data_IF_386219387821
#
_entry.id   IF_386219387821
#
_cell.length_a   1.000
_cell.length_b   1.000
_cell.length_c   1.000
_cell.angle_alpha   90.00
_cell.angle_beta   90.00
_cell.angle_gamma   90.00
#
_symmetry.space_group_name_H-M   'P 1'
#
loop_
_entity.id
_entity.type
_entity.pdbx_description
1 polymer ?
#
# COMPACT_ATOMS: atom_id res chain seq x y z
N UNK A 1 -6.28 23.99 -23.59
CA UNK A 1 -5.64 23.81 -24.72
C UNK A 1 -4.77 23.95 -25.19
N UNK A 2 -4.46 25.13 -25.55
CA UNK A 2 -2.64 25.85 -26.35
C UNK A 2 -2.07 25.50 -25.14
N UNK A 3 -1.64 24.83 -23.68
CA UNK A 3 -0.66 24.49 -23.48
C UNK A 3 -0.12 22.58 -23.75
N UNK A 4 -1.41 21.85 -24.21
CA UNK A 4 -1.81 20.33 -24.36
C UNK A 4 -0.94 20.53 -25.86
N UNK A 5 -1.23 21.35 -27.04
CA UNK A 5 -1.15 21.67 -28.16
C UNK A 5 0.15 21.60 -28.04
N UNK A 6 0.73 22.44 -27.71
CA UNK A 6 2.65 22.66 -26.88
C UNK A 6 3.24 21.65 -26.39
N UNK A 7 2.81 21.48 -25.85
CA UNK A 7 3.39 19.80 -25.36
C UNK A 7 3.52 18.70 -26.47
N UNK A 8 2.39 18.93 -27.02
CA UNK A 8 2.49 17.39 -28.48
C UNK A 8 3.44 18.06 -29.55
N UNK A 9 3.33 19.29 -29.76
CA UNK A 9 4.42 19.41 -30.75
C UNK A 9 5.72 19.78 -30.75
N UNK A 10 6.33 19.73 -29.17
CA UNK A 10 7.54 19.84 -28.52
C UNK A 10 7.67 18.70 -28.29
N UNK A 11 7.53 17.36 -28.02
CA UNK A 11 7.49 16.35 -27.66
C UNK A 11 8.66 16.10 -27.37
N UNK A 12 9.54 16.13 -28.22
CA UNK A 12 11.00 15.94 -28.29
C UNK A 12 12.21 16.01 -27.18
N UNK A 13 11.41 17.35 -27.39
CA UNK A 13 12.57 18.54 -26.43
C UNK A 13 11.38 18.24 -24.93
N UNK A 14 11.22 17.78 -24.59
CA UNK A 14 10.28 17.85 -23.43
C UNK A 14 10.22 16.28 -22.23
N UNK A 15 10.29 16.23 -20.97
CA UNK A 15 9.97 15.02 -19.94
C UNK A 15 8.65 15.33 -19.74
N UNK A 16 7.78 14.35 -20.44
CA UNK A 16 6.21 14.21 -19.88
C UNK A 16 6.03 13.70 -18.67
N UNK A 17 5.51 14.48 -17.63
CA UNK A 17 5.12 13.59 -16.48
C UNK A 17 3.59 13.48 -16.07
N UNK A 18 3.25 12.46 -14.98
CA UNK A 18 1.95 12.58 -14.63
C UNK A 18 2.01 13.32 -13.75
N UNK A 19 0.59 14.52 -13.84
CA UNK A 19 0.50 15.54 -12.66
C UNK A 19 -0.06 14.87 -11.57
N UNK A 20 -0.30 13.58 -11.25
CA UNK A 20 -0.90 12.83 -9.84
C UNK A 20 -0.09 11.53 -10.41
N UNK A 21 1.13 11.83 -9.30
CA UNK A 21 1.27 9.81 -9.13
C UNK A 21 0.39 9.34 -8.67
N UNK A 22 -0.14 8.62 -9.07
CA UNK A 22 -1.35 7.28 -8.81
C UNK A 22 -0.44 6.21 -8.47
N UNK A 23 -0.05 6.11 -7.07
CA UNK A 23 0.80 4.97 -6.59
C UNK A 23 -0.06 3.99 -7.15
N UNK A 24 0.02 3.07 -8.33
CA UNK A 24 0.02 2.37 -8.69
C UNK A 24 1.08 1.30 -8.73
N UNK A 25 0.30 0.23 -7.79
CA UNK A 25 1.64 -1.01 -7.66
C UNK A 25 2.57 -1.54 -8.55
N UNK A 26 1.96 -1.37 -9.85
CA UNK A 26 2.80 -2.16 -11.05
C UNK A 26 3.86 -1.68 -11.89
N UNK A 27 4.22 -0.29 -12.13
CA UNK A 27 4.91 0.43 -12.64
C UNK A 27 6.34 0.65 -11.58
N UNK A 28 7.01 -0.25 -11.85
CA UNK A 28 8.74 0.87 -11.63
C UNK A 28 9.04 2.03 -12.08
N UNK A 29 8.27 2.38 -12.89
CA UNK A 29 8.51 3.62 -13.87
C UNK A 29 7.90 4.47 -13.06
N UNK A 30 8.72 5.50 -12.99
CA UNK A 30 8.77 6.97 -12.06
C UNK A 30 8.10 8.03 -13.05
N UNK A 31 6.54 7.48 -13.37
CA UNK A 31 6.26 7.84 -14.63
C UNK A 31 6.15 9.33 -15.10
N UNK A 32 7.81 9.32 -15.86
CA UNK A 32 8.65 10.68 -16.63
C UNK A 32 8.82 9.54 -17.71
N UNK A 33 8.85 10.42 -18.48
CA UNK A 33 9.04 9.88 -20.28
C UNK A 33 9.93 11.07 -21.15
N UNK A 34 11.17 10.56 -21.17
CA UNK A 34 11.56 11.38 -22.57
C UNK A 34 11.21 11.59 -23.90
N UNK A 35 10.74 12.46 -24.30
CA UNK A 35 9.95 12.52 -25.62
C UNK A 35 10.46 12.03 -26.87
N UNK A 36 12.05 12.61 -26.78
CA UNK A 36 13.18 12.08 -27.84
C UNK A 36 13.43 10.41 -27.29
N UNK A 37 13.28 9.56 -26.31
CA UNK A 37 13.16 8.62 -26.17
C UNK A 37 12.29 7.26 -26.85
N UNK A 38 11.24 8.01 -26.69
CA UNK A 38 10.25 7.19 -27.32
C UNK A 38 10.33 6.55 -28.83
N UNK A 39 9.38 5.25 -29.14
CA UNK A 39 9.50 4.49 -30.32
C UNK A 39 8.30 5.36 -30.87
N UNK A 40 8.02 5.19 -32.23
CA UNK A 40 6.92 6.07 -33.05
C UNK A 40 5.42 5.62 -32.35
N UNK A 41 5.41 3.99 -32.17
CA UNK A 41 4.67 3.65 -31.42
C UNK A 41 4.02 4.18 -30.11
N UNK A 42 5.22 4.38 -28.84
CA UNK A 42 5.08 4.84 -27.26
C UNK A 42 4.65 6.38 -27.73
N UNK A 43 4.81 7.05 -28.66
CA UNK A 43 4.96 8.51 -28.85
C UNK A 43 4.14 8.65 -29.06
N UNK A 44 2.98 7.56 -30.52
CA UNK A 44 1.79 8.03 -30.88
C UNK A 44 0.58 7.61 -29.63
N UNK A 45 0.66 6.70 -28.59
CA UNK A 45 0.24 6.48 -27.53
C UNK A 45 -0.10 7.25 -26.73
N UNK A 46 1.45 7.78 -26.17
CA UNK A 46 1.53 8.96 -25.24
C UNK A 46 0.32 10.47 -25.95
N UNK A 47 0.65 10.43 -27.08
CA UNK A 47 -0.01 11.71 -27.81
C UNK A 47 -1.72 11.45 -27.61
N UNK A 48 -2.04 10.60 -27.88
CA UNK A 48 -3.32 10.09 -27.88
C UNK A 48 -4.14 10.45 -26.31
N UNK A 49 -3.54 9.68 -25.38
CA UNK A 49 -3.69 10.01 -24.03
C UNK A 49 -3.66 11.23 -23.34
N UNK A 50 -2.54 12.15 -24.23
CA UNK A 50 -2.70 13.78 -23.91
C UNK A 50 -3.44 14.58 -24.22
N UNK A 51 -4.69 13.95 -25.55
CA UNK A 51 -5.53 14.54 -26.12
C UNK A 51 -6.75 14.05 -25.51
N UNK A 52 -6.73 12.75 -24.67
CA UNK A 52 -8.17 12.38 -23.88
C UNK A 52 -7.78 12.78 -23.14
N UNK A 53 -7.09 13.39 -22.00
CA UNK A 53 -7.10 13.47 -20.90
C UNK A 53 -5.76 14.54 -20.49
N UNK A 54 -5.33 15.17 -20.93
CA UNK A 54 -4.16 16.46 -20.98
C UNK A 54 -4.05 16.74 -19.49
N UNK A 55 -5.29 17.04 -18.64
CA UNK A 55 -4.65 17.44 -17.02
C UNK A 55 -4.47 16.51 -16.21
N UNK A 56 -3.98 14.78 -16.38
CA UNK A 56 -3.17 14.05 -15.77
C UNK A 56 -2.00 14.23 -16.28
N UNK A 57 -1.29 15.15 -16.96
CA UNK A 57 0.46 15.20 -18.09
C UNK A 57 0.62 16.73 -17.46
N UNK A 58 2.17 16.74 -17.21
CA UNK A 58 2.56 17.89 -17.63
C UNK A 58 3.86 17.70 -18.34
N UNK A 59 4.11 18.56 -19.22
CA UNK A 59 5.24 19.29 -19.96
C UNK A 59 6.14 19.92 -19.43
N UNK A 60 7.64 19.45 -19.46
CA UNK A 60 8.79 20.14 -18.79
C UNK A 60 10.02 20.04 -19.24
N UNK A 61 10.32 21.10 -19.89
CA UNK A 61 11.67 21.30 -20.39
C UNK A 61 12.64 20.37 -19.98
N UNK A 62 13.42 19.48 -21.22
CA UNK A 62 14.26 18.33 -21.02
C UNK A 62 15.98 19.29 -20.58
N UNK A 63 16.37 19.80 -19.75
CA UNK A 63 17.44 20.36 -18.91
C UNK A 63 18.55 19.38 -19.64
N UNK A 64 19.51 19.59 -20.28
CA UNK A 64 20.69 18.61 -19.77
C UNK A 64 21.68 19.66 -18.82
N UNK A 65 22.13 18.41 -17.40
CA UNK A 65 22.51 18.84 -16.31
C UNK A 65 24.37 18.54 -16.49
N UNK A 66 24.43 19.24 -15.46
CA UNK A 66 26.43 19.51 -15.51
C UNK A 66 26.88 18.06 -15.13
N UNK A 67 28.16 17.91 -15.50
CA UNK A 67 28.73 16.44 -14.63
C UNK A 67 29.51 16.52 -13.76
N UNK A 68 29.69 15.43 -12.91
CA UNK A 68 30.53 14.83 -11.93
C UNK A 68 31.70 14.16 -12.07
N UNK A 69 33.01 14.26 -12.08
CA UNK A 69 33.48 13.03 -12.08
C UNK A 69 32.87 11.53 -10.61
N UNK A 70 32.65 10.36 -11.54
CA UNK A 70 32.05 9.27 -10.97
C UNK A 70 33.33 8.20 -10.90
N UNK A 71 33.21 7.33 -9.80
CA UNK A 71 34.18 5.86 -10.26
C UNK A 71 33.35 5.05 -10.87
N UNK A 72 33.68 4.27 -11.54
CA UNK A 72 33.21 3.43 -12.92
C UNK A 72 34.44 2.67 -13.13
N UNK A 73 34.27 1.07 -12.43
CA UNK A 73 34.82 -0.01 -13.38
C UNK A 73 36.27 0.32 -13.20
N UNK A 74 37.20 0.75 -12.02
CA UNK A 74 38.83 1.02 -12.10
C UNK A 74 38.94 2.29 -12.64
N UNK A 75 37.97 3.49 -13.21
CA UNK A 75 38.36 4.48 -13.39
C UNK A 75 37.17 5.49 -13.57
N UNK A 76 37.65 7.16 -13.55
CA UNK A 76 36.84 8.16 -13.77
C UNK A 76 35.92 8.39 -14.51
N UNK A 77 34.87 8.43 -14.46
CA UNK A 77 33.35 8.89 -15.31
C UNK A 77 33.17 9.89 -15.21
N UNK A 78 32.70 10.85 -16.28
CA UNK A 78 31.51 11.80 -16.26
C UNK A 78 30.09 11.57 -15.94
N UNK A 79 29.82 11.60 -15.11
CA UNK A 79 28.68 11.36 -15.10
C UNK A 79 27.44 12.79 -14.52
N UNK A 80 25.78 12.47 -15.29
CA UNK A 80 25.36 14.01 -14.95
C UNK A 80 24.71 14.07 -13.34
N UNK A 81 24.86 15.19 -12.95
CA UNK A 81 24.61 15.55 -11.64
C UNK A 81 23.57 16.45 -10.98
N UNK A 82 22.58 16.81 -10.07
CA UNK A 82 21.95 17.39 -9.59
C UNK A 82 21.84 17.81 -8.31
N UNK A 83 22.19 18.95 -7.45
CA UNK A 83 22.46 19.80 -6.32
C UNK A 83 21.32 19.95 -5.67
N UNK A 84 21.05 20.00 -5.13
CA UNK A 84 19.72 19.74 -3.72
C UNK A 84 20.50 20.65 -3.00
N UNK A 85 19.85 22.13 -3.10
CA UNK A 85 20.50 23.15 -1.91
C UNK A 85 18.73 23.41 -0.88
N UNK A 86 19.36 23.76 0.25
CA UNK A 86 18.61 24.42 1.06
C UNK A 86 18.76 25.60 1.79
N UNK A 87 17.22 26.33 1.12
CA UNK A 87 16.98 27.79 1.66
C UNK A 87 15.81 27.96 2.35
N UNK A 88 15.44 28.81 3.32
CA UNK A 88 14.62 29.25 4.24
C UNK A 88 14.53 31.13 4.18
N UNK A 89 12.89 31.09 4.21
CA UNK A 89 12.98 32.27 4.22
C UNK A 89 13.29 33.40 5.80
N UNK A 90 13.69 34.24 5.43
CA UNK A 90 13.89 35.00 6.82
C UNK A 90 13.34 36.44 7.20
N UNK A 91 12.45 36.85 7.19
CA UNK A 91 11.98 37.90 7.13
C UNK A 91 12.11 38.94 5.32
N UNK A 92 12.85 39.46 5.22
CA UNK A 92 12.53 39.91 3.47
C UNK A 92 13.86 39.00 2.76
N UNK A 93 14.64 38.17 4.10
CA UNK A 93 16.06 37.59 2.99
C UNK A 93 16.01 35.90 3.33
N UNK A 94 17.12 35.22 2.91
CA UNK A 94 16.93 33.74 2.52
C UNK A 94 18.21 33.54 3.29
N UNK A 95 18.01 32.36 4.34
CA UNK A 95 18.94 31.68 4.79
C UNK A 95 19.17 30.39 3.96
N UNK A 96 20.33 30.30 3.59
CA UNK A 96 21.09 29.12 3.14
C UNK A 96 21.62 27.69 3.94
N UNK A 97 21.39 27.13 4.01
CA UNK A 97 22.20 25.79 4.45
C UNK A 97 23.58 25.56 4.16
N UNK A 98 24.53 25.95 4.42
CA UNK A 98 26.01 25.85 4.15
C UNK A 98 26.44 24.02 3.62
N UNK A 99 26.18 23.70 2.43
CA UNK A 99 25.94 21.91 2.52
C UNK A 99 24.42 21.66 1.58
N UNK A 100 24.44 20.68 1.16
CA UNK A 100 23.73 20.24 -0.09
C UNK A 100 23.84 18.37 -0.25
N UNK A 101 22.91 18.05 -1.05
CA UNK A 101 22.68 16.71 -1.54
C UNK A 101 22.90 16.44 -3.00
N UNK A 102 24.43 15.92 -3.57
CA UNK A 102 24.71 15.89 -4.51
C UNK A 102 24.26 14.67 -5.17
N UNK A 103 23.45 14.40 -6.21
CA UNK A 103 23.07 13.26 -6.66
C UNK A 103 23.78 13.11 -8.43
N UNK A 104 24.03 12.09 -8.21
CA UNK A 104 24.90 11.38 -9.77
C UNK A 104 24.03 10.51 -10.22
N UNK A 105 23.89 10.59 -11.60
CA UNK A 105 23.03 9.13 -12.81
C UNK A 105 23.89 8.37 -12.49
N UNK A 106 23.03 7.05 -12.48
CA UNK A 106 23.99 5.85 -13.38
C UNK A 106 23.79 5.51 -14.60
N UNK A 107 23.07 6.31 -15.97
CA UNK A 107 23.17 6.24 -16.64
C UNK A 107 24.36 7.66 -17.68
N UNK A 108 24.91 7.66 -18.54
CA UNK A 108 25.29 8.16 -19.09
C UNK A 108 24.70 9.26 -20.25
N UNK A 109 23.51 8.85 -19.60
CA UNK A 109 22.32 10.50 -20.67
C UNK A 109 22.48 11.49 -19.63
N UNK A 110 22.87 12.42 -20.66
CA UNK A 110 23.02 14.28 -19.86
C UNK A 110 21.65 14.77 -19.89
N UNK A 111 20.20 14.19 -20.10
CA UNK A 111 18.87 14.83 -20.22
C UNK A 111 18.62 13.45 -18.81
N UNK A 112 18.98 14.08 -17.82
CA UNK A 112 18.17 13.35 -16.71
C UNK A 112 16.51 13.36 -16.80
N UNK A 113 15.95 11.87 -16.70
CA UNK A 113 14.34 12.26 -16.67
C UNK A 113 14.22 11.57 -15.05
N UNK A 114 15.13 11.05 -14.63
CA UNK A 114 14.46 10.80 -13.23
C UNK A 114 15.96 10.46 -12.04
N UNK A 115 16.03 11.14 -11.08
CA UNK A 115 17.23 10.82 -10.19
C UNK A 115 17.08 9.77 -9.40
N UNK A 116 15.71 8.74 -9.69
CA UNK A 116 15.17 8.06 -8.47
C UNK A 116 15.66 6.09 -8.93
N UNK A 117 16.11 6.55 -9.64
CA UNK A 117 16.55 5.01 -10.28
C UNK A 117 18.44 4.71 -10.53
N UNK A 118 18.50 4.53 -9.58
CA UNK A 118 19.84 3.85 -9.21
C UNK A 118 21.14 4.65 -9.00
N UNK A 119 20.77 6.06 -8.87
CA UNK A 119 21.58 7.04 -8.32
C UNK A 119 22.31 6.65 -7.52
N UNK A 120 24.13 7.43 -7.73
CA UNK A 120 24.67 7.55 -6.52
C UNK A 120 24.31 9.07 -5.81
N UNK A 121 25.39 8.87 -4.54
CA UNK A 121 24.99 10.53 -4.00
C UNK A 121 26.89 10.70 -3.55
N UNK A 122 26.84 12.21 -3.80
CA UNK A 122 28.06 12.47 -3.44
C UNK A 122 27.72 13.81 -2.01
N UNK A 123 29.12 13.56 -1.53
CA UNK A 123 28.98 14.63 -0.35
C UNK A 123 29.54 16.19 -1.35
N UNK A 124 28.78 17.10 -0.51
CA UNK A 124 28.56 18.37 -1.06
C UNK A 124 29.42 19.45 -0.29
N UNK A 125 30.89 19.85 -0.44
CA UNK A 125 31.58 21.00 0.22
C UNK A 125 31.56 21.99 -0.17
N UNK A 126 31.20 22.62 0.74
CA UNK A 126 31.27 24.44 0.86
C UNK A 126 32.68 25.04 1.11
N UNK A 127 33.09 25.48 0.25
CA UNK A 127 34.42 26.44 0.57
C UNK A 127 34.25 27.55 0.99
N UNK A 128 34.59 27.83 2.08
CA UNK A 128 34.94 29.28 3.02
C UNK A 128 36.17 29.53 3.49
N UNK A 129 36.12 30.78 3.20
CA UNK A 129 37.92 31.97 3.28
C UNK A 129 37.71 32.20 4.43
N UNK A 130 36.83 31.74 5.14
CA UNK A 130 36.62 32.34 6.77
C UNK A 130 36.39 30.95 7.70
N UNK A 131 36.50 30.65 8.97
CA UNK A 131 36.42 29.86 9.91
C UNK A 131 35.03 30.09 9.72
N UNK A 132 34.71 28.27 9.28
CA UNK A 132 33.31 28.02 9.92
C UNK A 132 32.47 27.75 11.20
N UNK A 133 32.20 28.42 12.02
CA UNK A 133 31.81 28.11 13.07
C UNK A 133 30.83 26.39 13.14
N UNK A 134 31.19 25.68 14.40
CA UNK A 134 30.18 24.69 14.41
C UNK A 134 29.39 24.43 14.61
N UNK A 135 28.22 24.29 14.22
CA UNK A 135 27.15 24.08 14.33
C UNK A 135 26.14 23.03 14.90
N UNK A 136 25.55 22.89 15.89
CA UNK A 136 25.33 21.24 16.00
C UNK A 136 23.83 21.82 16.94
N UNK A 137 22.71 21.11 16.61
CA UNK A 137 21.56 20.99 16.95
C UNK A 137 21.93 19.83 17.78
N UNK A 138 22.65 18.99 17.99
CA UNK A 138 23.17 18.13 18.87
C UNK A 138 23.36 18.78 20.30
N UNK A 139 22.55 18.27 21.77
CA UNK A 139 23.28 19.34 22.79
C UNK A 139 24.52 18.96 22.91
N UNK A 140 25.60 19.86 23.26
CA UNK A 140 26.97 19.76 23.76
C UNK A 140 26.91 19.59 25.32
N UNK A 141 25.97 20.34 25.67
CA UNK A 141 26.16 20.56 27.38
C UNK A 141 25.42 19.45 28.18
N UNK A 142 26.53 19.12 29.69
CA UNK A 142 26.01 18.13 30.97
C UNK A 142 25.27 18.89 31.29
N UNK A 143 24.56 19.94 31.21
CA UNK A 143 23.79 21.01 31.52
C UNK A 143 22.54 20.06 31.48
N UNK A 144 21.39 19.81 32.98
CA UNK A 144 20.44 19.06 33.25
C UNK A 144 19.45 19.10 32.12
N UNK A 145 19.19 17.83 31.43
CA UNK A 145 18.29 18.34 30.25
C UNK A 145 17.32 18.65 30.56
N UNK A 146 16.55 19.53 29.53
CA UNK A 146 15.25 20.14 29.68
C UNK A 146 14.45 19.48 28.73
N UNK A 147 13.55 18.51 29.80
CA UNK A 147 12.47 17.82 29.49
C UNK A 147 11.60 18.48 28.15
N UNK A 148 12.18 18.34 26.57
CA UNK A 148 11.18 18.56 26.07
C UNK A 148 10.75 17.45 25.07
N UNK A 149 9.62 17.02 25.38
CA UNK A 149 8.73 16.48 24.12
C UNK A 149 8.78 16.52 22.98
N UNK A 150 9.57 16.23 22.08
CA UNK A 150 10.18 16.29 20.68
C UNK A 150 9.01 15.61 20.25
N UNK A 151 8.26 15.39 19.09
CA UNK A 151 7.60 14.36 18.83
C UNK A 151 6.06 14.71 17.51
N UNK A 152 5.86 15.95 17.78
CA UNK A 152 4.57 16.60 17.01
C UNK A 152 4.62 16.81 15.79
N UNK A 153 5.80 16.96 15.34
CA UNK A 153 6.33 17.06 13.78
C UNK A 153 6.32 15.72 12.70
N UNK A 154 5.25 15.37 12.41
CA UNK A 154 5.45 14.16 11.38
C UNK A 154 5.41 14.66 9.95
N UNK A 155 6.25 14.32 9.31
CA UNK A 155 6.77 14.39 7.46
C UNK A 155 5.27 13.92 7.53
N UNK A 156 4.93 14.74 6.07
CA UNK A 156 3.62 14.11 5.37
C UNK A 156 3.90 12.93 4.43
N UNK A 157 4.65 12.69 4.03
CA UNK A 157 5.26 11.22 3.46
C UNK A 157 5.19 10.04 4.51
N UNK A 158 5.77 10.48 5.80
CA UNK A 158 5.49 9.64 6.96
C UNK A 158 4.03 9.36 7.63
N UNK A 159 2.96 10.37 7.37
CA UNK A 159 1.79 9.88 7.58
C UNK A 159 1.39 9.73 6.87
N UNK A 160 1.38 9.71 5.54
CA UNK A 160 0.61 9.19 4.46
C UNK A 160 1.14 7.37 4.47
N UNK A 161 2.54 7.12 4.23
CA UNK A 161 2.95 5.80 4.51
C UNK A 161 2.14 4.89 5.86
N UNK A 162 2.10 5.56 6.88
CA UNK A 162 1.38 4.73 8.05
C UNK A 162 -0.02 5.11 8.25
N UNK A 163 -0.63 5.43 7.68
CA UNK A 163 -2.22 5.38 7.12
C UNK A 163 -1.98 4.53 5.78
N UNK A 164 -1.18 4.25 4.84
CA UNK A 164 -1.10 3.25 3.85
C UNK A 164 -0.78 1.89 4.77
N UNK A 165 0.25 1.99 5.56
CA UNK A 165 0.58 0.60 6.38
C UNK A 165 -0.78 -0.08 6.95
N UNK A 166 -1.45 0.65 7.61
CA UNK A 166 -2.57 0.29 8.07
C UNK A 166 -3.61 0.15 7.22
N UNK A 167 -3.77 0.51 6.31
CA UNK A 167 -4.97 0.08 5.17
C UNK A 167 -4.65 -1.14 4.56
N UNK A 168 -3.16 -1.32 4.10
CA UNK A 168 -2.76 -2.57 3.19
C UNK A 168 -2.53 -3.65 4.69
N UNK A 169 -2.05 -3.23 5.94
CA UNK A 169 -2.45 -4.50 6.97
C UNK A 169 -3.45 -4.95 6.92
N UNK A 170 -4.89 -4.10 7.38
CA UNK A 170 -6.34 -4.76 7.57
C UNK A 170 -6.91 -5.63 6.47
N UNK A 171 -6.85 -4.84 4.77
CA UNK A 171 -6.72 -5.86 4.01
C UNK A 171 -6.39 -6.79 3.67
N UNK A 172 -5.06 -6.83 4.41
CA UNK A 172 -4.35 -8.10 3.97
C UNK A 172 -4.87 -9.51 5.19
N UNK A 173 -5.15 -8.56 6.12
CA UNK A 173 -5.77 -9.87 7.54
C UNK A 173 -7.13 -9.94 6.77
N UNK A 174 -8.34 -9.45 5.97
CA UNK A 174 -9.52 -8.98 5.73
C UNK A 174 -9.29 -10.46 4.80
N UNK A 175 -8.25 -10.08 3.93
CA UNK A 175 -8.16 -11.15 2.85
C UNK A 175 -7.60 -12.47 3.16
N UNK A 176 -7.05 -12.72 4.43
CA UNK A 176 -6.40 -13.57 4.75
C UNK A 176 -7.83 -14.50 5.25
N UNK A 177 -8.73 -13.44 6.21
CA UNK A 177 -9.61 -13.84 6.55
C UNK A 177 -10.98 -14.62 5.44
N UNK A 178 -10.99 -13.83 4.56
CA UNK A 178 -12.19 -14.00 3.29
C UNK A 178 -11.64 -15.54 2.94
N UNK A 179 -10.38 -16.07 2.46
CA UNK A 179 -10.11 -16.97 1.97
C UNK A 179 -10.00 -18.49 2.99
N UNK A 180 -9.44 -18.17 4.50
CA UNK A 180 -10.21 -19.15 5.43
C UNK A 180 -11.72 -19.27 5.26
N UNK A 181 -12.60 -18.79 4.97
CA UNK A 181 -13.94 -18.46 5.10
C UNK A 181 -14.12 -19.80 3.92
N UNK A 182 -13.27 -19.40 2.39
CA UNK A 182 -14.00 -19.96 1.20
C UNK A 182 -13.26 -21.24 1.72
N UNK A 183 -12.24 -22.00 2.11
CA UNK A 183 -11.47 -22.99 2.66
C UNK A 183 -12.59 -23.80 3.10
N UNK A 184 -13.09 -23.32 4.45
CA UNK A 184 -13.43 -24.14 4.99
C UNK A 184 -15.29 -24.25 4.46
N UNK A 185 -15.80 -23.66 3.57
CA UNK A 185 -16.84 -23.73 3.05
C UNK A 185 -16.66 -24.58 1.80
N UNK A 186 -15.27 -24.78 0.97
CA UNK A 186 -15.13 -25.81 0.15
C UNK A 186 -14.79 -27.43 0.74
N UNK A 187 -14.69 -27.31 1.98
CA UNK A 187 -14.66 -28.78 2.79
C UNK A 187 -15.65 -29.22 3.27
N UNK A 188 -16.67 -28.52 3.48
CA UNK A 188 -17.84 -28.84 4.17
C UNK A 188 -18.98 -29.59 3.33
N UNK A 189 -18.91 -29.39 1.84
CA UNK A 189 -19.10 -29.73 1.11
C UNK A 189 -19.48 -28.97 -0.24
N UNK A 190 -19.21 -28.91 -1.38
CA UNK A 190 -18.93 -27.85 -2.30
C UNK A 190 -20.23 -27.00 -2.93
N UNK A 191 -21.24 -28.14 -3.42
CA UNK A 191 -21.51 -27.68 -5.03
C UNK A 191 -23.13 -27.91 -5.13
N UNK A 192 -24.00 -28.99 -4.21
CA UNK A 192 -25.45 -28.61 -4.34
C UNK A 192 -26.53 -27.36 -4.17
N UNK A 193 -25.96 -26.39 -3.40
CA UNK A 193 -26.67 -25.47 -2.82
C UNK A 193 -25.87 -23.99 -3.62
N UNK A 194 -27.08 -23.92 -5.25
CA UNK A 194 -26.78 -22.59 -5.43
C UNK A 194 -26.54 -21.46 -4.77
N UNK A 195 -27.21 -21.42 -3.64
CA UNK A 195 -26.94 -20.00 -2.77
C UNK A 195 -25.83 -19.84 -2.67
N UNK A 196 -25.25 -20.87 -1.68
CA UNK A 196 -23.86 -20.63 -1.32
C UNK A 196 -22.85 -20.84 -2.33
N UNK A 197 -22.79 -21.02 -3.19
CA UNK A 197 -22.48 -20.90 -4.30
C UNK A 197 -22.04 -19.38 -4.59
N UNK A 198 -22.92 -18.84 -5.08
CA UNK A 198 -23.15 -16.87 -5.22
C UNK A 198 -22.82 -16.46 -4.29
N UNK A 199 -22.90 -16.92 -2.61
CA UNK A 199 -22.01 -16.49 -1.76
C UNK A 199 -20.58 -16.36 -1.70
N UNK A 200 -20.01 -17.72 -2.31
CA UNK A 200 -19.16 -17.84 -2.54
C UNK A 200 -18.18 -16.73 -3.73
N UNK A 201 -18.87 -16.53 -4.77
CA UNK A 201 -18.19 -16.10 -5.70
C UNK A 201 -18.62 -14.49 -5.38
N UNK A 202 -19.64 -13.74 -4.61
CA UNK A 202 -19.09 -12.38 -3.79
C UNK A 202 -18.26 -12.62 -3.18
N UNK A 203 -17.35 -13.45 -2.75
CA UNK A 203 -16.36 -13.03 -1.22
C UNK A 203 -15.09 -12.88 -2.04
N UNK A 204 -15.13 -13.68 -3.31
CA UNK A 204 -14.29 -14.01 -4.14
C UNK A 204 -14.05 -12.48 -4.89
N UNK A 205 -15.07 -12.27 -6.00
CA UNK A 205 -15.28 -10.68 -6.14
C UNK A 205 -14.83 -9.68 -5.34
N UNK A 206 -15.40 -9.31 -4.01
CA UNK A 206 -14.55 -8.92 -2.80
C UNK A 206 -12.67 -8.48 -2.99
N UNK A 207 -12.49 -10.05 -2.44
CA UNK A 207 -10.91 -10.17 -2.99
C UNK A 207 -10.49 -9.39 -3.90
N UNK A 208 -11.04 -9.73 -5.28
CA UNK A 208 -10.25 -8.97 -7.04
C UNK A 208 -10.69 -7.88 -6.51
N UNK A 209 -11.64 -7.13 -6.02
CA UNK A 209 -11.97 -5.44 -6.22
C UNK A 209 -12.16 -4.75 -4.89
N UNK A 210 -11.38 -4.93 -4.02
CA UNK A 210 -11.72 -4.40 -3.00
C UNK A 210 -12.11 -2.71 -2.85
N UNK A 211 -13.15 -2.41 -1.93
CA UNK A 211 -14.23 -1.36 -2.15
C UNK A 211 -15.18 -1.29 -3.39
N UNK A 212 -15.16 -1.85 -4.87
CA UNK A 212 -16.13 -2.06 -5.70
C UNK A 212 -17.59 -2.47 -5.29
N UNK A 213 -18.37 -1.52 -4.69
CA UNK A 213 -19.42 -2.56 -4.15
C UNK A 213 -20.54 -2.25 -5.06
N UNK A 214 -20.43 -1.44 -5.88
CA UNK A 214 -21.36 -1.03 -6.80
C UNK A 214 -21.39 -2.49 -8.06
N UNK A 215 -20.13 -3.00 -7.97
CA UNK A 215 -19.65 -4.06 -9.29
C UNK A 215 -20.15 -4.96 -8.48
N UNK A 216 -20.12 -5.17 -7.13
CA UNK A 216 -20.59 -6.18 -6.19
C UNK A 216 -22.02 -7.05 -6.17
N UNK A 217 -22.62 -5.59 -6.18
CA UNK A 217 -24.02 -5.65 -6.50
C UNK A 217 -24.71 -6.15 -8.33
N UNK A 218 -24.33 -4.82 -9.14
CA UNK A 218 -25.02 -5.53 -10.55
C UNK A 218 -24.17 -6.73 -10.89
N UNK A 219 -23.66 -7.86 -10.47
CA UNK A 219 -22.81 -9.10 -10.90
C UNK A 219 -24.01 -9.54 -11.18
N UNK A 220 -24.59 -10.28 -11.82
CA UNK A 220 -25.35 -11.35 -12.21
C UNK A 220 -24.48 -12.55 -12.87
N UNK A 221 -23.51 -13.15 -12.82
CA UNK A 221 -22.97 -13.51 -13.58
C UNK A 221 -23.10 -14.89 -13.62
N UNK A 222 -22.47 -15.67 -14.39
CA UNK A 222 -22.55 -17.76 -14.57
C UNK A 222 -21.80 -17.80 -13.83
N UNK A 223 -22.37 -18.98 -12.82
CA UNK A 223 -22.12 -19.70 -11.34
C UNK A 223 -21.15 -19.92 -12.06
N UNK A 224 -19.58 -20.18 -10.93
CA UNK A 224 -18.30 -20.76 -11.00
C UNK A 224 -18.83 -21.93 -10.84
N UNK A 225 -17.89 -22.95 -11.19
CA UNK A 225 -17.83 -24.65 -10.88
C UNK A 225 -17.02 -24.42 -9.66
N UNK A 226 -17.35 -25.68 -8.37
CA UNK A 226 -16.19 -25.77 -7.51
C UNK A 226 -14.87 -25.69 -8.01
N UNK A 227 -14.37 -26.75 -9.17
CA UNK A 227 -13.04 -26.84 -9.67
C UNK A 227 -12.64 -24.89 -9.77
N UNK A 228 -13.60 -24.18 -10.61
CA UNK A 228 -12.76 -23.21 -10.88
C UNK A 228 -12.84 -21.78 -9.26
N UNK A 229 -13.63 -22.12 -8.29
CA UNK A 229 -13.42 -21.61 -7.06
C UNK A 229 -11.96 -21.81 -6.81
N UNK A 230 -11.94 -23.01 -6.50
CA UNK A 230 -10.72 -23.80 -6.21
C UNK A 230 -9.43 -23.10 -6.56
N UNK A 231 -9.38 -23.22 -7.59
CA UNK A 231 -8.38 -22.87 -8.62
C UNK A 231 -7.95 -21.18 -8.11
N UNK A 232 -8.81 -20.15 -8.25
CA UNK A 232 -9.35 -18.83 -7.84
C UNK A 232 -8.69 -19.08 -6.67
N UNK A 233 -9.14 -19.61 -5.57
CA UNK A 233 -8.69 -19.79 -4.06
C UNK A 233 -7.20 -20.04 -3.85
N UNK A 234 -6.68 -21.23 -5.01
CA UNK A 234 -5.23 -20.92 -4.63
C UNK A 234 -4.16 -20.40 -5.45
N UNK A 235 -4.84 -19.24 -6.63
CA UNK A 235 -4.18 -18.71 -7.15
C UNK A 235 -4.02 -17.18 -6.00
N UNK A 236 -5.38 -16.45 -5.73
CA UNK A 236 -4.76 -15.42 -4.68
C UNK A 236 -4.07 -16.40 -3.37
N UNK A 237 -3.56 -17.28 -2.72
CA UNK A 237 -2.89 -18.01 -1.99
C UNK A 237 -1.54 -17.81 -2.38
N UNK A 238 -1.36 -18.39 -3.40
CA UNK A 238 0.06 -18.87 -4.23
C UNK A 238 0.65 -17.87 -5.47
N UNK A 239 -0.21 -17.28 -6.41
CA UNK A 239 0.46 -16.52 -7.24
C UNK A 239 0.71 -15.56 -7.06
N UNK A 240 2.06 -15.06 -7.02
CA UNK A 240 2.97 -13.73 -6.74
C UNK A 240 2.27 -12.45 -7.99
N UNK A 241 1.65 -13.43 -9.40
CA UNK A 241 1.04 -11.72 -10.47
C UNK A 241 -0.17 -12.10 -9.73
N UNK A 242 -1.02 -12.62 -8.98
CA UNK A 242 -2.66 -12.34 -8.76
C UNK A 242 -2.77 -11.07 -7.81
N UNK A 243 -3.36 -9.98 -8.49
CA UNK A 243 -3.89 -8.93 -8.15
C UNK A 243 -4.65 -9.25 -6.83
N UNK A 244 -3.76 -8.24 -5.97
CA UNK A 244 -5.02 -8.59 -4.43
C UNK A 244 -4.51 -10.09 -3.73
N UNK A 245 -3.60 -10.87 -4.23
CA UNK A 245 -3.91 -12.34 -3.65
C UNK A 245 -2.31 -12.03 -2.52
N UNK A 246 -2.54 -12.65 -1.61
CA UNK A 246 -2.02 -12.89 -0.24
C UNK A 246 -0.37 -12.55 -0.69
N UNK A 247 0.58 -13.02 -1.39
CA UNK A 247 1.90 -12.83 -1.77
C UNK A 247 1.92 -11.20 -2.53
N UNK A 248 1.06 -10.47 -2.77
CA UNK A 248 0.86 -9.14 -3.54
C UNK A 248 0.81 -8.48 -2.58
N UNK A 249 -0.18 -8.36 -1.35
CA UNK A 249 -0.67 -7.85 -0.17
C UNK A 249 0.57 -7.64 0.49
N UNK A 250 0.94 -8.89 1.07
CA UNK A 250 2.12 -8.88 1.80
C UNK A 250 3.35 -8.22 1.81
N UNK A 251 3.85 -8.68 0.13
CA UNK A 251 4.89 -7.55 -0.90
C UNK A 251 4.91 -5.91 -0.72
N UNK A 252 3.18 -5.87 -0.30
CA UNK A 252 2.79 -4.34 -0.06
C UNK A 252 2.75 -3.61 0.96
N UNK A 253 2.57 -4.45 2.09
CA UNK A 253 2.77 -4.54 3.58
C UNK A 253 4.18 -4.18 3.76
N UNK A 254 5.02 -4.88 3.33
CA UNK A 254 6.85 -4.80 4.07
C UNK A 254 7.03 -3.98 3.28
N UNK A 255 6.91 -3.90 1.65
CA UNK A 255 7.69 -2.18 1.18
C UNK A 255 6.85 -1.09 1.76
N UNK A 256 5.94 -1.43 2.23
CA UNK A 256 5.36 0.23 3.15
C UNK A 256 5.64 0.17 4.41
N UNK A 257 5.69 -0.90 5.34
CA UNK A 257 6.80 -0.78 6.33
C UNK A 257 8.04 -0.40 6.33
N UNK A 258 8.90 -0.76 5.12
CA UNK A 258 10.31 -0.74 5.26
C UNK A 258 10.14 1.05 4.68
N UNK A 259 9.83 1.92 4.47
CA UNK A 259 9.64 2.83 4.30
C UNK A 259 9.25 3.95 5.83
N UNK A 260 8.96 3.25 6.37
CA UNK A 260 8.34 3.58 7.85
C UNK A 260 9.17 2.86 8.90
N UNK A 261 10.04 2.55 8.84
CA UNK A 261 10.66 1.34 9.51
C UNK A 261 11.13 2.27 11.22
N UNK A 262 11.81 3.19 10.91
CA UNK A 262 12.03 4.38 11.79
C UNK A 262 10.97 4.77 13.45
N UNK A 263 9.67 4.25 12.54
CA UNK A 263 8.13 4.52 12.93
C UNK A 263 7.91 3.43 13.80
N UNK A 264 8.11 2.26 13.86
CA UNK A 264 7.82 1.34 13.89
C UNK A 264 8.71 0.64 14.92
N UNK A 265 7.74 -0.06 15.89
CA UNK A 265 9.24 -1.19 16.86
C UNK A 265 10.02 -2.15 16.24
N UNK A 266 11.09 -2.50 16.79
CA UNK A 266 12.31 -3.06 15.62
C UNK A 266 11.07 -4.68 15.83
N UNK A 267 10.19 -5.10 16.87
CA UNK A 267 9.53 -6.65 17.23
C UNK A 267 8.34 -6.50 15.93
N UNK A 268 7.97 -5.32 15.73
CA UNK A 268 6.63 -4.91 14.82
C UNK A 268 6.83 -4.89 13.38
N UNK A 269 8.59 -4.41 13.54
CA UNK A 269 8.91 -4.88 11.56
C UNK A 269 9.46 -6.16 11.19
N UNK A 270 10.22 -6.62 12.36
CA UNK A 270 10.58 -8.41 12.42
C UNK A 270 9.73 -9.35 11.95
N UNK A 271 8.55 -9.17 12.58
CA UNK A 271 6.71 -9.71 12.26
C UNK A 271 6.50 -9.59 11.11
N UNK A 272 6.49 -8.63 10.38
CA UNK A 272 6.05 -8.23 9.32
C UNK A 272 6.77 -8.61 8.06
N UNK A 273 8.57 -8.70 8.57
CA UNK A 273 9.66 -9.16 7.35
C UNK A 273 9.59 -10.41 7.68
N UNK A 274 9.28 -11.03 8.63
CA UNK A 274 8.64 -12.67 8.91
C UNK A 274 8.12 -12.91 7.96
N UNK A 275 6.83 -12.62 8.10
CA UNK A 275 5.51 -12.65 7.54
C UNK A 275 5.71 -12.68 5.51
N UNK A 276 6.80 -11.94 5.42
CA UNK A 276 7.16 -11.70 4.12
C UNK A 276 8.01 -13.01 3.34
N UNK A 277 9.32 -13.11 4.52
CA UNK A 277 9.85 -14.02 4.13
C UNK A 277 8.98 -15.16 3.88
N UNK A 278 7.80 -15.64 4.88
CA UNK A 278 7.33 -17.06 4.90
C UNK A 278 6.30 -17.05 3.56
N UNK A 279 5.81 -16.12 3.51
CA UNK A 279 5.21 -16.13 1.97
C UNK A 279 6.06 -16.53 0.43
N UNK A 280 6.97 -15.68 0.37
CA UNK A 280 8.02 -16.11 -0.15
C UNK A 280 8.24 -17.47 -0.44
N UNK A 281 9.12 -18.24 0.53
CA UNK A 281 9.32 -19.63 0.98
C UNK A 281 7.54 -20.78 0.02
N UNK A 282 6.74 -20.26 0.14
CA UNK A 282 5.14 -20.51 -0.54
C UNK A 282 5.75 -21.02 -2.11
N UNK A 283 5.54 -22.00 -2.76
CA UNK A 283 5.14 -22.63 -3.63
C UNK A 283 4.17 -22.74 -4.59
N UNK A 284 3.72 -22.20 -5.44
CA UNK A 284 2.39 -22.32 -6.36
C UNK A 284 2.44 -23.97 -6.47
N UNK A 285 1.43 -24.55 -5.95
CA UNK A 285 1.46 -26.20 -6.24
C UNK A 285 0.46 -26.54 -7.03
N UNK A 286 0.40 -27.71 -7.49
CA UNK A 286 -0.82 -28.28 -8.85
C UNK A 286 -2.12 -28.55 -8.19
N UNK A 287 -2.07 -28.95 -7.19
CA UNK A 287 -3.47 -28.93 -6.17
C UNK A 287 -3.49 -28.00 -4.89
N UNK A 288 -4.53 -27.79 -4.60
CA UNK A 288 -4.95 -26.98 -3.19
C UNK A 288 -5.21 -28.11 -2.23
N UNK A 289 -3.90 -28.45 -0.87
CA UNK A 289 -4.82 -29.29 -0.35
C UNK A 289 -5.14 -28.22 0.87
N UNK A 290 -6.79 -28.06 0.88
CA UNK A 290 -7.55 -27.33 1.96
C UNK A 290 -6.97 -27.44 3.34
N UNK A 291 -6.62 -28.26 3.94
CA UNK A 291 -5.88 -28.77 4.96
C UNK A 291 -5.03 -27.68 5.37
N UNK A 292 -4.01 -27.80 4.50
CA UNK A 292 -2.63 -27.60 4.39
C UNK A 292 -2.82 -25.41 3.77
N UNK A 293 -3.73 -25.40 3.34
CA UNK A 293 -3.44 -23.82 2.63
C UNK A 293 -4.63 -23.38 4.21
N UNK A 294 -5.41 -23.96 4.91
CA UNK A 294 -6.35 -23.43 6.33
C UNK A 294 -5.38 -23.59 7.38
N UNK A 295 -4.09 -24.15 7.18
CA UNK A 295 -3.42 -24.09 8.28
C UNK A 295 -2.19 -22.60 8.09
N UNK A 296 -1.70 -22.58 6.51
CA UNK A 296 -1.02 -21.78 6.47
C UNK A 296 -1.56 -20.08 6.64
N UNK A 297 -2.72 -19.94 6.31
CA UNK A 297 -3.72 -18.75 6.67
C UNK A 297 -3.66 -18.57 8.34
N UNK A 298 -3.94 -19.49 9.04
CA UNK A 298 -3.88 -19.39 10.44
C UNK A 298 -2.83 -18.65 11.35
N UNK A 299 -1.44 -19.31 10.44
CA UNK A 299 -0.21 -18.51 10.69
C UNK A 299 -0.37 -17.49 10.26
N UNK A 300 -0.61 -17.39 8.98
CA UNK A 300 -0.43 -16.13 8.87
C UNK A 300 -1.33 -15.01 9.65
N UNK A 301 -2.16 -15.43 10.07
CA UNK A 301 -3.44 -14.41 10.53
C UNK A 301 -3.05 -14.34 12.39
N UNK A 302 -2.08 -15.45 12.84
CA UNK A 302 -1.62 -15.55 14.32
C UNK A 302 -0.89 -14.41 13.77
N UNK A 303 0.55 -13.78 12.64
CA UNK A 303 0.83 -13.05 12.74
C UNK A 303 0.67 -11.55 12.49
N UNK A 304 -0.26 -11.70 11.56
CA UNK A 304 -1.10 -9.96 11.44
C UNK A 304 -1.52 -10.13 12.87
N UNK A 305 -2.14 -10.70 13.85
CA UNK A 305 -2.41 -10.23 15.04
C UNK A 305 -1.57 -10.20 16.24
N UNK A 306 -0.07 -10.23 15.96
CA UNK A 306 0.62 -10.10 16.84
C UNK A 306 1.38 -9.08 16.28
N UNK A 307 1.35 -8.25 15.07
CA UNK A 307 1.92 -7.21 14.39
C UNK A 307 0.72 -6.29 15.09
N UNK A 308 -0.66 -6.59 14.70
CA UNK A 308 -1.36 -5.43 15.92
C UNK A 308 -1.69 -5.45 16.98
N UNK A 309 -0.91 -6.23 17.74
CA UNK A 309 -0.99 -6.23 19.14
C UNK A 309 0.24 -5.41 19.95
N UNK A 310 1.67 -5.57 18.78
CA UNK A 310 2.64 -4.81 19.24
C UNK A 310 2.77 -3.56 18.36
N UNK A 311 1.57 -2.88 17.94
CA UNK A 311 0.89 -1.90 17.06
C UNK A 311 0.36 -1.48 18.10
N UNK A 312 -0.44 -1.69 19.24
CA UNK A 312 -0.71 -1.02 19.80
C UNK A 312 -0.40 -0.68 21.32
N UNK A 313 0.88 -2.05 21.51
CA UNK A 313 1.58 -1.81 23.24
C UNK A 313 3.11 -1.01 23.20
N UNK A 314 3.94 -1.46 21.73
CA UNK A 314 5.04 -1.13 21.66
C UNK A 314 5.28 0.16 20.92
N UNK A 315 4.09 1.21 20.64
CA UNK A 315 4.13 2.04 19.35
C UNK A 315 3.63 3.48 20.50
N UNK A 316 4.90 4.51 20.59
CA UNK A 316 4.48 5.61 21.08
C UNK A 316 3.61 6.34 20.43
N UNK A 317 1.99 6.59 21.34
CA UNK A 317 0.94 7.10 20.45
C UNK A 317 0.74 8.34 20.06
N UNK A 318 1.88 8.94 19.38
CA UNK A 318 1.79 10.23 18.53
C UNK A 318 1.09 10.12 17.36
N UNK A 319 1.49 11.27 16.89
CA UNK A 319 0.59 11.36 15.64
C UNK A 319 0.82 10.50 14.34
N UNK A 320 1.89 9.66 14.25
CA UNK A 320 2.22 8.51 13.21
C UNK A 320 1.59 7.45 13.74
N UNK A 321 1.03 7.13 15.01
CA UNK A 321 0.21 5.58 15.41
C UNK A 321 -1.52 6.21 14.99
N UNK A 322 -1.48 7.19 15.32
CA UNK A 322 -3.22 7.53 14.65
C UNK A 322 -3.23 7.65 13.47
N UNK A 323 -2.26 8.00 12.30
CA UNK A 323 -2.31 7.27 10.73
C UNK A 323 -2.49 5.88 10.61
N UNK A 324 -1.86 5.28 11.27
CA UNK A 324 -1.95 4.09 11.61
C UNK A 324 -3.47 3.44 11.80
N UNK A 325 -3.56 3.93 13.08
CA UNK A 325 -5.10 3.07 13.50
C UNK A 325 -6.35 3.90 12.73
N UNK A 326 -6.22 4.94 11.97
CA UNK A 326 -7.17 5.62 11.27
C UNK A 326 -7.03 4.51 9.42
N UNK A 327 -6.04 4.38 9.55
CA UNK A 327 -5.53 3.42 7.88
C UNK A 327 -6.74 2.11 8.24
N UNK A 328 -6.01 1.35 9.52
CA UNK A 328 -6.64 0.01 9.82
C UNK A 328 -8.58 0.30 10.06
N UNK A 329 -8.61 1.80 11.00
CA UNK A 329 -10.24 1.57 11.08
C UNK A 329 -10.92 2.01 9.55
N UNK A 330 -10.33 2.33 9.05
CA UNK A 330 -11.16 2.74 8.02
C UNK A 330 -11.68 1.87 6.67
N UNK A 331 -10.34 1.11 6.57
CA UNK A 331 -10.49 0.09 6.02
C UNK A 331 -10.94 -1.31 6.18
N UNK A 332 -11.09 -0.97 7.78
CA UNK A 332 -12.15 -2.16 8.40
C UNK A 332 -13.83 -2.10 8.16
N UNK A 333 -13.76 -0.58 8.09
CA UNK A 333 -15.41 -0.58 7.80
C UNK A 333 -15.46 -0.13 6.36
N UNK A 334 -15.06 0.20 5.91
CA UNK A 334 -15.28 -0.07 4.26
C UNK A 334 -15.43 -1.68 3.70
N UNK A 335 -14.66 -2.71 4.65
CA UNK A 335 -14.52 -3.78 4.41
C UNK A 335 -16.12 -4.54 4.58
N UNK A 336 -16.12 -3.97 6.01
CA UNK A 336 -17.50 -4.64 6.78
C UNK A 336 -18.64 -3.72 6.03
N UNK A 337 -18.40 -2.78 5.68
CA UNK A 337 -19.88 -1.94 4.89
C UNK A 337 -19.94 -3.03 3.39
N UNK A 338 -18.61 -3.34 2.64
CA UNK A 338 -18.91 -4.71 1.76
C UNK A 338 -19.23 -5.86 1.70
N UNK A 339 -19.31 -6.23 2.84
CA UNK A 339 -19.05 -7.31 3.09
C UNK A 339 -21.02 -7.94 3.51
N UNK A 340 -21.27 -6.62 4.35
CA UNK A 340 -22.81 -6.61 4.80
C UNK A 340 -23.45 -6.41 3.61
N UNK A 341 -23.05 -5.22 2.35
CA UNK A 341 -24.08 -5.47 1.38
C UNK A 341 -24.02 -6.52 0.59
N UNK A 342 -23.28 -7.19 0.76
CA UNK A 342 -22.35 -8.13 -0.71
C UNK A 342 -23.61 -9.55 -0.09
N UNK A 343 -23.06 -10.03 1.12
CA UNK A 343 -23.89 -10.69 1.57
C UNK A 343 -25.44 -11.07 1.99
N UNK A 344 -25.67 -9.87 2.56
CA UNK A 344 -27.48 -9.56 2.31
C UNK A 344 -27.97 -9.34 1.22
N UNK A 345 -27.49 -9.20 0.29
CA UNK A 345 -27.88 -9.06 -1.08
C UNK A 345 -28.17 -10.52 -1.71
N UNK A 346 -27.72 -12.07 -1.11
CA UNK A 346 -28.10 -12.80 -1.80
C UNK A 346 -29.25 -13.80 -1.51
N UNK A 347 -30.35 -13.31 -0.90
CA UNK A 347 -31.45 -13.90 -0.63
C UNK A 347 -31.71 -13.58 0.35
N UNK A 348 -32.71 -14.79 1.55
CA UNK A 348 -33.14 -14.15 3.01
C UNK A 348 -32.02 -14.63 3.60
N UNK A 349 -31.67 -13.66 4.42
CA UNK A 349 -30.37 -13.51 5.25
C UNK A 349 -30.25 -14.16 6.28
N UNK A 350 -31.21 -14.53 6.97
CA UNK A 350 -31.75 -15.54 8.18
C UNK A 350 -31.73 -17.40 7.36
N UNK A 351 -31.64 -17.21 6.29
CA UNK A 351 -31.20 -18.72 5.77
C UNK A 351 -29.95 -18.76 5.86
N UNK A 352 -29.47 -20.14 5.38
CA UNK A 352 -28.34 -20.49 4.64
C UNK A 352 -26.81 -20.36 5.49
N UNK A 353 -27.19 -19.53 6.66
CA UNK A 353 -25.81 -19.46 7.54
C UNK A 353 -25.17 -18.34 7.19
N UNK A 354 -25.94 -17.39 6.74
CA UNK A 354 -24.92 -15.64 6.18
C UNK A 354 -24.60 -15.01 7.67
N UNK A 355 -25.25 -14.86 8.54
CA UNK A 355 -25.37 -14.08 9.47
C UNK A 355 -23.95 -14.57 10.71
N UNK A 356 -24.11 -16.33 10.18
CA UNK A 356 -22.78 -17.11 11.03
C UNK A 356 -21.61 -16.51 10.29
N UNK A 357 -21.41 -16.06 9.04
CA UNK A 357 -20.26 -16.10 8.04
C UNK A 357 -19.96 -14.45 8.15
N UNK A 358 -20.79 -14.07 8.10
CA UNK A 358 -20.52 -12.55 8.97
C UNK A 358 -20.07 -12.14 10.38
N UNK A 359 -20.29 -13.11 10.88
CA UNK A 359 -20.33 -13.04 12.38
C UNK A 359 -18.71 -13.71 12.54
N UNK A 360 -18.10 -15.06 11.78
CA UNK A 360 -17.22 -15.55 11.47
C UNK A 360 -15.90 -14.24 10.58
N UNK A 361 -16.38 -13.47 9.68
CA UNK A 361 -15.46 -12.63 8.76
C UNK A 361 -15.14 -11.55 9.91
N UNK A 362 -16.24 -11.12 10.42
CA UNK A 362 -16.23 -9.88 11.86
C UNK A 362 -15.59 -10.80 13.22
N UNK A 363 -15.20 -11.90 12.86
CA UNK A 363 -14.04 -12.22 14.11
C UNK A 363 -15.04 -11.38 15.72
N UNK A 364 -16.60 -11.98 15.14
CA UNK A 364 -17.94 -11.57 16.47
C UNK A 364 -18.71 -12.27 16.58
N UNK A 365 -18.48 -13.61 16.38
CA UNK A 365 -18.95 -14.66 17.11
C UNK A 365 -19.18 -15.30 18.24
N UNK A 366 -18.33 -15.30 18.84
CA UNK A 366 -18.24 -15.39 20.02
C UNK A 366 -19.07 -13.93 21.02
N UNK A 367 -18.62 -13.15 20.58
CA UNK A 367 -19.05 -11.66 20.89
C UNK A 367 -20.24 -11.91 20.89
N UNK A 368 -21.17 -11.96 20.01
CA UNK A 368 -22.85 -12.35 19.58
C UNK A 368 -23.27 -13.24 20.35
N UNK A 369 -22.69 -14.90 20.51
CA UNK A 369 -23.56 -15.40 21.63
C UNK A 369 -23.15 -15.22 23.00
N UNK A 370 -22.58 -14.63 23.33
CA UNK A 370 -21.98 -13.83 25.03
C UNK A 370 -23.08 -12.78 24.89
N UNK A 371 -23.67 -12.08 23.96
CA UNK A 371 -24.65 -10.92 23.94
C UNK A 371 -26.36 -11.02 23.99
N UNK A 372 -26.19 -11.89 23.25
CA UNK A 372 -27.54 -12.06 22.39
C UNK A 372 -27.69 -13.54 22.90
N UNK A 373 -27.21 -14.49 23.35
CA UNK A 373 -27.80 -15.81 23.82
C UNK A 373 -28.69 -16.76 22.72
N UNK A 374 -28.37 -16.24 21.74
CA UNK A 374 -29.87 -16.77 20.40
C UNK A 374 -28.69 -17.39 19.56
N UNK A 375 -29.36 -17.94 18.95
CA UNK A 375 -28.99 -18.20 17.31
C UNK A 375 -28.76 -16.88 16.00
N UNK A 376 -27.99 -16.47 15.36
CA UNK A 376 -28.10 -15.54 14.59
C UNK A 376 -29.14 -15.22 13.81
N UNK A 377 -29.41 -13.59 13.86
CA UNK A 377 -30.10 -12.76 13.70
C UNK A 377 -30.33 -11.84 13.18
N UNK A 378 -30.77 -11.44 11.91
CA UNK A 378 -30.54 -9.89 10.94
C UNK A 378 -30.31 -8.86 12.11
N UNK A 379 -31.37 -8.53 12.97
CA UNK A 379 -31.30 -6.97 13.66
C UNK A 379 -30.17 -6.91 14.45
N UNK A 380 -30.11 -8.13 15.65
CA UNK A 380 -29.09 -8.43 16.48
C UNK A 380 -27.79 -8.55 15.94
N UNK A 381 -26.97 -9.11 14.80
CA UNK A 381 -26.20 -8.90 14.18
C UNK A 381 -25.94 -7.86 13.31
N UNK A 382 -26.67 -6.88 12.81
CA UNK A 382 -26.38 -5.32 12.23
C UNK A 382 -26.13 -4.79 13.63
N UNK A 383 -26.86 -4.71 14.42
CA UNK A 383 -26.67 -3.79 15.80
C UNK A 383 -25.15 -4.46 16.27
N UNK A 384 -24.27 -5.31 16.43
CA UNK A 384 -23.43 -5.45 17.02
C UNK A 384 -22.06 -5.29 16.14
N UNK A 385 -22.21 -5.61 14.34
CA UNK A 385 -21.37 -5.25 13.69
C UNK A 385 -21.43 -3.30 13.23
N UNK A 386 -22.58 -3.07 13.41
CA UNK A 386 -22.76 -1.30 12.52
C UNK A 386 -22.73 -0.15 13.46
N UNK A 387 -23.15 -0.43 15.01
CA UNK A 387 -23.93 0.27 16.02
C UNK A 387 -23.19 -0.06 17.21
N UNK A 388 -22.85 -1.01 17.49
CA UNK A 388 -21.87 -1.06 18.68
C UNK A 388 -20.60 -0.44 18.94
N UNK A 389 -20.46 0.27 19.22
CA UNK A 389 -19.24 1.10 19.63
C UNK A 389 -18.56 0.57 20.83
N UNK A 390 -19.06 -1.07 21.70
CA UNK A 390 -17.74 -1.60 22.26
C UNK A 390 -17.12 -2.92 21.87
N UNK A 391 -17.75 -3.10 20.71
CA UNK A 391 -17.39 -3.86 19.47
C UNK A 391 -15.87 -3.53 19.22
N UNK A 392 -14.99 -3.61 18.91
CA UNK A 392 -13.61 -3.15 17.88
C UNK A 392 -13.72 -3.88 16.83
N UNK A 393 -14.72 -4.29 16.41
CA UNK A 393 -14.80 -5.02 14.78
C UNK A 393 -16.53 -4.04 14.37
N UNK A 394 -17.19 -3.48 14.78
CA UNK A 394 -18.13 -2.46 14.56
C UNK A 394 -17.48 -1.38 14.09
N UNK A 395 -18.43 -1.10 12.95
CA UNK A 395 -18.39 -0.10 11.82
C UNK A 395 -18.12 1.55 13.17
N UNK A 396 -18.84 1.43 13.54
CA UNK A 396 -19.25 2.65 14.58
C UNK A 396 -17.76 3.27 15.92
#
# INVERSE_FOLDING_TARGET
EAAREHVIANLDDLVVARTFQTPTLVSADAGQVLGSELSEEERADLIERIRQRGYDYVGQEAITLSTAPAWDGGHLVARPMALRMYATALGDDYVVMPGGLTRISSSNSTRAVSMQRGSGSKDTWVLSSTPVGSFSLMRQDDSSPVLRRAGDDLPSRAADNMYWLGRYAERTESAMRLLRSLLTRLAEDPVQDSTANVAMQKLLYMLAHPGDVDGLMRRRGRTLSATQIEQRVQAYLFDPSEPNGIPQLVRTVNRVASLTRDRLSLDAWRTLDQLHQDVLRQRPRVWLDIGEASAILNDMLRTMSAFSGLGMENTTRTQGWRFLDMGRRLERASTMAGLLRGLLSVGDPESYGFLDRLLELADSFMTYRARYVSTPRLVPVLDLLLVDESNPRSVA
#
